data_IF_212849318524
#
_entry.id   IF_212849318524
#
_cell.length_a   1.000
_cell.length_b   1.000
_cell.length_c   1.000
_cell.angle_alpha   90.00
_cell.angle_beta   90.00
_cell.angle_gamma   90.00
#
_symmetry.space_group_name_H-M   'P 1'
#
loop_
_entity.id
_entity.type
_entity.pdbx_description
1 polymer ?
#
# COMPACT_ATOMS: atom_id res chain seq x y z
N UNK A 1 15.42 -30.36 1.15
CA UNK A 1 13.99 -30.52 1.97
C UNK A 1 13.31 -29.15 2.22
N UNK A 2 11.82 -29.40 2.54
CA UNK A 2 11.28 -28.12 2.48
C UNK A 2 10.66 -28.49 3.65
N UNK A 3 11.09 -27.38 4.44
CA UNK A 3 10.15 -27.30 6.28
C UNK A 3 8.68 -26.70 6.33
N UNK A 4 7.83 -27.46 6.42
CA UNK A 4 6.31 -26.72 6.98
C UNK A 4 6.29 -26.81 8.14
N UNK A 5 6.16 -25.36 8.75
CA UNK A 5 5.59 -25.15 10.00
C UNK A 5 3.57 -25.01 10.23
N UNK A 6 2.80 -25.88 10.18
CA UNK A 6 1.78 -25.44 10.53
C UNK A 6 1.08 -24.64 11.90
N UNK A 7 0.30 -23.68 11.52
CA UNK A 7 -0.10 -22.71 13.14
C UNK A 7 -1.13 -23.33 13.20
N UNK A 8 -1.87 -23.20 14.55
CA UNK A 8 -3.19 -23.24 15.30
C UNK A 8 -3.73 -22.61 14.67
N UNK A 9 -5.17 -22.62 14.23
CA UNK A 9 -6.47 -21.79 13.97
C UNK A 9 -6.76 -20.66 14.59
N UNK A 10 -6.27 -20.72 15.97
CA UNK A 10 -7.10 -20.09 17.32
C UNK A 10 -6.07 -19.24 17.57
N UNK A 11 -5.05 -19.12 16.67
CA UNK A 11 -4.11 -17.77 16.42
C UNK A 11 -4.71 -16.83 16.09
N UNK A 12 -4.83 -15.31 16.74
CA UNK A 12 -4.67 -14.41 16.08
C UNK A 12 -3.80 -13.62 15.02
N UNK A 13 -4.34 -12.85 14.45
CA UNK A 13 -3.47 -12.17 13.68
C UNK A 13 -2.19 -11.85 13.79
N UNK A 14 -2.31 -11.02 14.77
CA UNK A 14 -1.14 -10.65 15.91
C UNK A 14 0.00 -11.72 16.12
N UNK A 15 -0.49 -12.48 16.89
CA UNK A 15 0.11 -13.72 17.00
C UNK A 15 0.98 -14.14 15.47
N UNK A 16 0.11 -15.08 14.65
CA UNK A 16 0.71 -15.07 13.51
C UNK A 16 1.32 -13.93 13.09
N UNK A 17 1.54 -13.03 12.62
CA UNK A 17 2.65 -12.28 12.33
C UNK A 17 3.45 -11.88 13.08
N UNK A 18 3.48 -12.05 14.21
CA UNK A 18 5.14 -12.01 15.20
C UNK A 18 5.97 -13.28 14.98
N UNK A 19 4.95 -14.96 14.98
CA UNK A 19 5.70 -15.69 14.58
C UNK A 19 6.08 -15.31 13.48
N UNK A 20 5.39 -15.27 12.24
CA UNK A 20 5.55 -14.85 11.00
C UNK A 20 7.00 -13.81 10.79
N UNK A 21 6.89 -12.55 11.63
CA UNK A 21 8.30 -12.32 11.81
C UNK A 21 9.66 -12.97 12.73
N UNK A 22 9.64 -13.32 13.80
CA UNK A 22 10.48 -14.32 14.11
C UNK A 22 10.69 -15.49 13.11
N UNK A 23 10.38 -16.13 12.60
CA UNK A 23 10.71 -17.04 11.85
C UNK A 23 11.63 -16.63 10.79
N UNK A 24 11.10 -15.13 10.15
CA UNK A 24 11.85 -14.88 9.08
C UNK A 24 12.67 -14.01 9.61
N UNK A 25 13.07 -13.57 10.87
CA UNK A 25 14.27 -12.34 12.04
C UNK A 25 15.91 -13.06 11.45
N UNK A 26 15.72 -14.30 10.69
CA UNK A 26 17.31 -14.18 10.33
C UNK A 26 17.76 -13.94 8.77
N UNK A 27 16.67 -13.16 8.27
CA UNK A 27 16.44 -13.03 6.85
C UNK A 27 15.98 -11.25 7.25
N UNK A 28 15.71 -10.83 6.06
CA UNK A 28 14.95 -9.18 5.90
C UNK A 28 13.96 -9.36 6.81
N UNK A 29 13.88 -8.33 7.64
CA UNK A 29 12.59 -8.62 8.46
C UNK A 29 11.10 -8.20 7.78
N UNK A 30 10.34 -8.86 7.54
CA UNK A 30 8.59 -8.13 7.00
C UNK A 30 8.11 -6.94 8.13
N UNK A 31 8.06 -5.31 6.64
CA UNK A 31 7.37 -4.80 7.10
C UNK A 31 5.86 -4.94 7.70
N UNK A 32 4.82 -4.55 8.51
CA UNK A 32 3.66 -4.16 8.19
C UNK A 32 3.09 -3.90 6.98
N UNK A 33 3.62 -3.02 5.86
CA UNK A 33 3.61 -2.67 4.98
C UNK A 33 3.45 -4.18 3.86
N UNK A 34 4.70 -4.68 4.31
CA UNK A 34 4.66 -5.93 3.44
C UNK A 34 3.61 -7.01 3.56
N UNK A 35 2.76 -6.97 4.56
CA UNK A 35 1.91 -7.50 5.15
C UNK A 35 0.40 -7.27 4.81
N UNK A 36 0.37 -5.98 4.41
CA UNK A 36 -0.84 -5.12 3.72
C UNK A 36 -0.80 -5.56 2.30
N UNK A 37 0.93 -5.55 1.69
CA UNK A 37 0.89 -5.93 0.30
C UNK A 37 0.58 -7.17 -0.04
N UNK A 38 1.00 -8.57 0.58
CA UNK A 38 0.44 -9.64 0.53
C UNK A 38 -0.83 -10.24 0.92
N UNK A 39 -1.33 -9.52 1.52
CA UNK A 39 -2.87 -9.79 2.00
C UNK A 39 -3.79 -9.00 0.80
N UNK A 40 -3.18 -7.77 0.19
CA UNK A 40 -4.01 -7.76 -0.82
C UNK A 40 -3.93 -8.65 -2.11
N UNK A 41 -2.57 -8.84 -2.20
CA UNK A 41 -2.09 -9.69 -3.40
C UNK A 41 -2.72 -11.07 -3.62
N UNK A 42 -3.03 -11.50 -2.19
CA UNK A 42 -4.09 -12.65 -2.15
C UNK A 42 -5.65 -12.36 -2.39
N UNK A 43 -6.39 -11.38 -2.28
CA UNK A 43 -7.16 -10.92 -2.55
C UNK A 43 -7.77 -10.90 -4.07
N UNK A 44 -8.94 -11.51 -4.02
CA UNK A 44 -9.11 -11.48 -5.75
C UNK A 44 -10.59 -11.07 -5.83
N UNK A 45 -11.16 -11.37 -5.09
CA UNK A 45 -13.00 -11.03 -4.76
C UNK A 45 -13.16 -9.59 -4.22
N UNK A 46 -12.67 -9.20 -3.25
CA UNK A 46 -13.01 -7.41 -3.29
C UNK A 46 -11.49 -6.17 -3.87
N UNK A 47 -11.32 -6.90 -4.83
CA UNK A 47 -10.29 -6.46 -5.74
C UNK A 47 -8.72 -5.81 -5.24
N UNK A 48 -8.22 -6.14 -4.45
CA UNK A 48 -7.30 -6.42 -3.53
C UNK A 48 -5.61 -6.47 -3.78
N UNK A 49 -5.77 -7.21 -5.20
CA UNK A 49 -4.93 -7.45 -6.07
C UNK A 49 -4.98 -6.45 -7.26
N UNK A 50 -5.89 -5.46 -7.32
CA UNK A 50 -5.58 -4.94 -8.88
C UNK A 50 -5.04 -3.49 -7.36
N UNK A 51 -5.58 -3.03 -6.36
CA UNK A 51 -5.06 -2.00 -5.32
C UNK A 51 -3.52 -2.45 -5.53
N UNK A 52 -3.09 -3.55 -5.05
CA UNK A 52 -1.75 -4.00 -5.23
C UNK A 52 -0.71 -3.46 -6.17
N UNK A 53 -1.23 -3.90 -7.39
CA UNK A 53 -0.88 -3.46 -8.36
C UNK A 53 -0.55 -1.88 -8.57
N UNK A 54 -1.88 -1.05 -8.55
CA UNK A 54 -1.98 0.38 -8.34
C UNK A 54 -0.52 1.28 -7.31
N UNK A 55 -0.97 0.54 -6.02
CA UNK A 55 0.43 1.24 -5.49
C UNK A 55 1.75 0.26 -5.80
N UNK A 56 2.39 -0.76 -6.54
CA UNK A 56 3.12 -1.14 -6.95
C UNK A 56 3.94 -0.42 -8.03
N UNK A 57 2.89 -0.39 -9.20
CA UNK A 57 2.78 0.53 -10.65
C UNK A 57 3.40 2.04 -10.04
N UNK A 58 2.71 3.08 -9.22
CA UNK A 58 2.95 4.18 -8.84
C UNK A 58 3.69 4.61 -8.47
N UNK A 59 4.30 3.76 -7.19
CA UNK A 59 5.91 3.79 -6.66
C UNK A 59 6.92 3.61 -7.41
N UNK A 60 6.59 2.85 -8.39
CA UNK A 60 7.77 2.37 -9.63
C UNK A 60 7.41 3.64 -10.93
N UNK A 61 6.61 3.82 -11.21
CA UNK A 61 6.55 5.26 -12.07
C UNK A 61 6.93 6.62 -11.81
N UNK A 62 6.77 6.50 -10.19
CA UNK A 62 7.46 7.90 -9.42
C UNK A 62 8.89 7.79 -9.38
N UNK A 63 9.29 6.96 -9.22
CA UNK A 63 11.09 6.86 -9.63
C UNK A 63 11.57 6.61 -10.89
N UNK A 64 10.60 6.01 -11.75
CA UNK A 64 11.20 5.58 -13.48
C UNK A 64 10.05 5.65 -14.31
N UNK A 65 9.47 6.83 -14.82
CA UNK A 65 8.71 7.24 -15.46
C UNK A 65 8.70 6.22 -16.97
N UNK A 66 9.88 6.21 -17.39
CA UNK A 66 10.06 5.26 -18.88
C UNK A 66 9.75 3.83 -18.26
N UNK A 67 9.08 3.20 -17.54
CA UNK A 67 8.57 1.73 -17.15
C UNK A 67 7.13 1.98 -17.52
N UNK A 68 6.69 3.24 -17.90
CA UNK A 68 4.79 3.28 -18.28
C UNK A 68 4.84 2.29 -19.47
N UNK A 69 5.89 2.16 -20.47
CA UNK A 69 5.39 1.65 -21.74
C UNK A 69 5.39 -0.26 -21.32
N UNK A 70 6.05 -0.68 -20.24
CA UNK A 70 6.00 -1.95 -19.91
C UNK A 70 4.79 -2.53 -19.19
N UNK A 71 4.43 -1.50 -17.81
CA UNK A 71 3.12 -1.35 -17.26
C UNK A 71 1.86 -1.49 -17.53
N UNK A 72 1.92 -0.91 -19.21
CA UNK A 72 0.23 -1.02 -19.79
C UNK A 72 0.27 -2.19 -20.60
N UNK A 73 1.54 -3.21 -20.71
CA UNK A 73 1.43 -4.62 -21.27
C UNK A 73 0.80 -4.97 -20.39
N UNK A 74 0.49 -5.21 -18.91
CA UNK A 74 -0.40 -6.29 -17.92
C UNK A 74 -1.85 -5.79 -18.73
N UNK A 75 -2.47 -6.60 -19.64
CA UNK A 75 -3.77 -6.17 -19.96
C UNK A 75 -4.85 -6.38 -19.00
N UNK A 76 -4.68 -6.71 -17.80
CA UNK A 76 -5.63 -7.03 -16.60
C UNK A 76 -5.41 -5.42 -16.18
N UNK A 77 -4.45 -4.97 -15.88
CA UNK A 77 -4.22 -3.62 -15.20
C UNK A 77 -4.30 -2.73 -15.57
N UNK A 78 -4.76 -2.45 -17.43
CA UNK A 78 -4.59 -1.31 -18.69
C UNK A 78 -6.09 -1.63 -18.36
N UNK A 79 -7.17 -2.24 -18.27
CA UNK A 79 -8.25 -2.21 -18.23
C UNK A 79 -9.17 -1.71 -17.11
N UNK A 80 -7.92 -1.14 -16.16
CA UNK A 80 -8.93 -0.32 -14.71
C UNK A 80 -8.64 1.17 -14.62
N UNK A 81 -9.43 1.45 -14.67
CA UNK A 81 -9.26 2.95 -14.05
C UNK A 81 -8.12 3.27 -13.41
N UNK A 82 -7.68 2.64 -12.99
CA UNK A 82 -6.41 3.45 -12.06
C UNK A 82 -5.32 3.41 -13.66
N UNK A 83 -4.98 2.90 -14.35
CA UNK A 83 -3.87 2.81 -15.12
C UNK A 83 -4.37 4.66 -15.91
N UNK A 84 -5.31 4.40 -16.31
CA UNK A 84 -5.46 6.10 -16.39
C UNK A 84 -5.40 7.28 -15.79
N UNK A 85 -5.67 6.66 -14.44
CA UNK A 85 -4.98 7.90 -13.10
C UNK A 85 -3.64 8.07 -12.56
N UNK A 86 -3.14 7.07 -13.37
CA UNK A 86 -1.81 6.81 -12.78
C UNK A 86 -0.62 7.64 -14.15
N UNK A 87 -1.57 7.74 -15.29
CA UNK A 87 -0.43 7.72 -16.11
C UNK A 87 0.27 9.06 -16.73
N UNK A 88 0.04 10.30 -15.21
CA UNK A 88 0.66 11.65 -15.45
C UNK A 88 2.06 11.56 -15.32
N UNK A 89 2.37 10.18 -14.51
CA UNK A 89 3.71 9.58 -13.90
C UNK A 89 4.46 9.74 -15.30
N UNK A 90 4.30 9.28 -16.45
CA UNK A 90 4.65 8.79 -17.65
C UNK A 90 5.67 9.61 -18.09
N UNK A 91 5.43 11.32 -17.24
CA UNK A 91 6.05 12.05 -18.02
C UNK A 91 7.21 12.41 -16.71
N UNK A 92 8.57 13.17 -17.01
CA UNK A 92 9.88 13.23 -16.55
C UNK A 92 9.09 13.94 -14.98
N UNK A 93 9.09 13.79 -13.88
CA UNK A 93 8.77 14.43 -12.66
C UNK A 93 10.47 14.82 -12.03
N UNK A 94 10.05 15.89 -11.29
CA UNK A 94 11.12 16.43 -10.55
C UNK A 94 11.35 15.74 -9.01
N UNK A 95 12.93 15.57 -8.82
CA UNK A 95 13.57 14.26 -8.04
C UNK A 95 12.69 14.85 -6.48
N UNK A 96 11.81 15.31 -6.06
CA UNK A 96 11.52 16.00 -4.79
C UNK A 96 10.64 14.81 -3.30
N UNK A 97 9.94 14.09 -4.04
CA UNK A 97 9.57 13.30 -2.89
C UNK A 97 8.92 11.74 -4.74
N UNK A 98 9.65 10.76 -3.74
CA UNK A 98 9.29 9.42 -4.62
C UNK A 98 8.83 9.16 -3.23
N UNK A 99 7.81 8.15 -3.47
CA UNK A 99 6.62 7.44 -2.25
C UNK A 99 7.41 6.12 -2.40
N UNK A 100 7.29 5.52 -1.42
CA UNK A 100 7.17 3.83 -1.36
C UNK A 100 6.04 3.17 -0.68
N UNK A 101 5.49 2.06 -0.88
CA UNK A 101 4.47 1.48 -0.94
C UNK A 101 3.98 1.89 0.98
N UNK A 102 5.07 1.59 1.64
CA UNK A 102 4.53 2.57 3.44
C UNK A 102 4.01 3.34 2.61
N UNK A 103 4.48 4.68 2.63
CA UNK A 103 4.07 5.69 2.69
C UNK A 103 2.52 6.07 1.75
N UNK A 104 2.54 5.70 0.54
CA UNK A 104 1.00 5.30 0.16
C UNK A 104 -0.19 4.42 0.95
N UNK A 105 0.32 3.59 1.37
CA UNK A 105 -0.77 2.73 2.29
C UNK A 105 -0.87 3.60 3.74
N UNK A 106 0.27 4.24 4.42
CA UNK A 106 -0.09 4.68 5.42
C UNK A 106 -1.19 6.34 5.33
N UNK A 107 -0.61 6.95 4.39
CA UNK A 107 -1.42 8.19 3.74
C UNK A 107 -2.86 7.62 3.30
N UNK A 108 -3.32 6.68 2.32
CA UNK A 108 -4.54 5.95 2.19
C UNK A 108 -5.41 5.67 3.27
N UNK A 109 -4.55 4.81 4.58
CA UNK A 109 -5.13 4.45 5.65
C UNK A 109 -5.54 5.52 6.30
N UNK A 110 -4.50 7.12 6.88
CA UNK A 110 -5.29 8.11 7.64
C UNK A 110 -6.18 8.37 6.89
N UNK A 111 -6.52 8.79 5.33
CA UNK A 111 -7.11 9.62 5.08
C UNK A 111 -9.10 8.91 5.06
N UNK A 112 -8.50 7.50 4.93
CA UNK A 112 -9.89 6.54 5.15
C UNK A 112 -10.21 6.23 5.89
N UNK A 113 -9.61 5.86 7.41
CA UNK A 113 -9.52 5.17 8.25
C UNK A 113 -9.71 6.00 9.32
N UNK A 114 -8.91 7.49 9.62
CA UNK A 114 -8.63 8.15 10.32
C UNK A 114 -7.08 7.61 11.73
N UNK A 115 -6.60 6.47 11.06
CA UNK A 115 -5.10 5.67 11.50
C UNK A 115 -4.32 5.72 10.55
N UNK A 116 -2.96 5.25 11.47
CA UNK A 116 -2.16 5.28 10.39
C UNK A 116 -0.96 4.32 11.03
N UNK A 117 -1.13 3.16 11.98
CA UNK A 117 -0.60 1.95 12.37
C UNK A 117 -1.67 0.78 11.18
N UNK A 118 0.02 0.29 10.45
CA UNK A 118 -0.48 -0.61 9.46
C UNK A 118 -0.74 -2.06 9.91
N UNK A 119 -0.29 -2.64 11.09
CA UNK A 119 -1.24 -3.77 11.81
C UNK A 119 -2.34 -3.42 11.68
N UNK A 120 -3.40 -2.28 12.11
CA UNK A 120 -5.02 -2.06 12.34
C UNK A 120 -4.89 -2.49 10.78
N UNK A 121 -4.43 -2.02 10.00
CA UNK A 121 -4.96 -1.92 8.18
C UNK A 121 -4.61 -3.45 7.68
N UNK A 122 -3.72 -4.48 8.50
CA UNK A 122 -3.98 -6.07 8.41
C UNK A 122 -5.20 -6.53 8.84
N UNK A 123 -5.59 -6.05 9.93
CA UNK A 123 -6.32 -6.71 10.94
C UNK A 123 -7.73 -6.71 10.19
N UNK A 124 -8.23 -4.93 9.97
CA UNK A 124 -9.69 -4.77 8.86
C UNK A 124 -9.50 -5.70 7.55
N UNK A 125 -8.10 -5.89 6.46
CA UNK A 125 -7.88 -6.36 5.37
C UNK A 125 -8.39 -7.83 5.85
N UNK A 126 -8.35 -8.38 7.24
CA UNK A 126 -8.62 -9.78 7.69
C UNK A 126 -10.12 -9.82 8.23
N UNK A 127 -11.15 -8.85 8.09
CA UNK A 127 -12.20 -9.03 8.69
C UNK A 127 -12.36 -8.90 10.43
N UNK A 128 -11.34 -8.17 11.01
CA UNK A 128 -11.51 -8.14 12.26
C UNK A 128 -12.51 -6.62 12.63
N UNK A 129 -13.45 -7.00 13.47
CA UNK A 129 -13.53 -5.83 14.09
C UNK A 129 -12.97 -5.46 15.23
N UNK A 130 -13.03 -3.96 15.31
CA UNK A 130 -11.82 -3.01 16.26
C UNK A 130 -12.42 -3.25 17.55
N UNK A 131 -14.17 -3.17 17.66
CA UNK A 131 -14.74 -3.02 18.83
C UNK A 131 -15.10 -4.04 19.52
N UNK A 132 -15.71 -5.20 18.70
CA UNK A 132 -16.31 -6.51 18.89
C UNK A 132 -14.95 -7.64 18.74
N UNK A 133 -13.82 -7.27 18.35
CA UNK A 133 -12.61 -8.38 17.60
C UNK A 133 -13.08 -9.28 17.20
N UNK A 134 -14.06 -9.46 16.36
CA UNK A 134 -14.89 -10.52 15.70
C UNK A 134 -14.61 -10.50 14.22
N UNK A 135 -15.18 -12.04 13.65
CA UNK A 135 -14.67 -11.34 12.27
C UNK A 135 -15.74 -12.08 11.56
N UNK A 136 -16.13 -10.38 10.54
CA UNK A 136 -17.08 -10.52 9.58
C UNK A 136 -16.60 -9.95 8.32
N UNK A 137 -17.13 -10.74 7.29
CA UNK A 137 -16.93 -10.58 5.84
C UNK A 137 -17.52 -9.25 5.62
N UNK A 138 -18.09 -9.02 5.88
CA UNK A 138 -18.48 -7.18 5.60
C UNK A 138 -17.11 -6.46 5.86
N UNK A 139 -17.27 -6.27 7.36
CA UNK A 139 -15.83 -5.76 7.30
C UNK A 139 -14.87 -5.87 6.15
N UNK A 140 -14.47 -7.08 5.72
CA UNK A 140 -13.23 -6.82 4.78
C UNK A 140 -14.02 -6.31 3.26
N UNK A 141 -14.99 -6.31 2.41
CA UNK A 141 -15.43 -5.67 1.54
C UNK A 141 -15.42 -4.01 1.83
N UNK A 142 -16.04 -3.59 3.10
CA UNK A 142 -16.18 -2.16 3.78
C UNK A 142 -14.55 -1.64 3.32
N UNK A 143 -13.28 -2.10 4.19
CA UNK A 143 -11.97 -1.89 4.29
C UNK A 143 -11.70 -1.72 2.86
N UNK A 144 -11.67 -2.96 2.08
CA UNK A 144 -11.24 -2.75 0.55
C UNK A 144 -11.43 -1.26 -0.30
N UNK A 145 -13.23 -1.17 -0.07
CA UNK A 145 -13.79 -0.06 -0.89
C UNK A 145 -13.09 1.24 0.02
N UNK A 146 -12.89 1.31 1.23
CA UNK A 146 -12.37 2.40 1.97
C UNK A 146 -10.74 2.55 1.71
N UNK A 147 -10.04 1.29 1.61
CA UNK A 147 -8.67 2.22 0.89
C UNK A 147 -8.45 1.94 -0.14
N UNK A 148 -9.63 2.19 -1.18
CA UNK A 148 -9.63 2.21 -2.56
C UNK A 148 -9.57 3.64 -2.94
N UNK A 149 -10.49 4.48 -1.64
CA UNK A 149 -11.13 5.56 -2.09
C UNK A 149 -9.50 6.47 -1.66
N UNK A 150 -8.81 5.72 -0.41
CA UNK A 150 -7.50 6.49 0.22
C UNK A 150 -6.49 6.22 -0.96
N UNK A 151 -6.46 5.50 -1.85
CA UNK A 151 -5.87 5.33 -3.15
C UNK A 151 -5.79 6.06 -3.70
N UNK A 152 -7.53 6.09 -4.47
CA UNK A 152 -7.43 7.33 -5.28
C UNK A 152 -7.11 8.90 -5.24
N UNK A 153 -7.30 8.99 -4.01
CA UNK A 153 -7.06 10.51 -3.36
C UNK A 153 -5.61 10.70 -3.26
N UNK A 154 -4.48 9.69 -2.87
CA UNK A 154 -2.85 9.73 -3.18
C UNK A 154 -2.64 10.17 -4.58
N UNK A 155 -3.07 8.68 -5.35
CA UNK A 155 -3.02 8.78 -7.24
C UNK A 155 -3.17 10.05 -7.89
N UNK A 156 -3.77 10.86 -7.27
CA UNK A 156 -4.69 12.21 -8.06
C UNK A 156 -3.42 13.12 -8.39
N UNK A 157 -3.27 13.49 -9.50
CA UNK A 157 -2.10 13.84 -10.18
C UNK A 157 -2.03 15.50 -9.23
N UNK A 158 -2.93 15.87 -9.17
CA UNK A 158 -3.11 17.87 -8.53
C UNK A 158 -3.39 17.78 -7.03
N UNK A 159 -3.44 16.88 -6.23
CA UNK A 159 -2.79 16.50 -5.10
C UNK A 159 -1.82 16.52 -4.36
N UNK A 160 -1.02 15.36 -5.34
CA UNK A 160 0.47 14.55 -5.24
C UNK A 160 1.16 16.48 -5.99
N UNK A 161 0.91 17.01 -6.38
CA UNK A 161 1.51 18.44 -6.92
C UNK A 161 1.06 19.40 -5.85
N UNK A 162 -0.08 19.62 -5.45
CA UNK A 162 -0.02 19.99 -4.16
C UNK A 162 1.17 19.87 -2.76
N UNK A 163 0.95 18.31 -2.41
CA UNK A 163 1.98 17.98 -1.88
C UNK A 163 2.95 18.06 -1.89
N UNK A 164 3.85 18.46 -3.39
CA UNK A 164 5.29 18.22 -3.73
C UNK A 164 5.55 20.26 -3.52
N UNK A 165 4.24 20.47 -3.72
CA UNK A 165 4.74 22.47 -3.89
C UNK A 165 4.61 22.60 -2.05
N UNK A 166 3.98 22.22 -1.33
CA UNK A 166 3.76 21.75 -0.12
C UNK A 166 5.58 21.84 0.86
N UNK A 167 6.16 20.68 0.45
CA UNK A 167 7.37 20.22 0.22
C UNK A 167 8.50 21.14 0.22
N UNK A 168 8.03 21.77 -1.12
CA UNK A 168 9.40 22.97 -1.49
C UNK A 168 9.24 24.09 -1.08
N UNK A 169 7.78 24.53 -0.91
CA UNK A 169 7.05 25.70 0.55
C UNK A 169 8.09 25.60 1.67
N UNK A 170 8.17 24.27 2.20
CA UNK A 170 9.09 24.41 3.22
C UNK A 170 10.25 24.27 3.23
N UNK A 171 10.96 24.37 1.87
CA UNK A 171 12.78 24.37 2.04
C UNK A 171 12.84 23.16 1.88
N UNK A 172 12.92 22.37 1.59
CA UNK A 172 13.13 20.63 1.07
C UNK A 172 13.29 20.91 -0.39
N UNK A 173 14.84 20.22 -0.88
CA UNK A 173 15.00 20.46 -2.24
C UNK A 173 15.12 18.85 -2.70
N UNK A 174 15.71 17.55 -2.26
CA UNK A 174 15.51 16.23 -2.38
C UNK A 174 14.62 15.74 -1.27
N UNK A 175 14.55 14.37 -1.85
CA UNK A 175 13.82 13.29 -1.29
C UNK A 175 14.77 12.99 -0.17
N UNK A 176 15.86 13.15 -0.20
CA UNK A 176 17.18 12.36 0.73
C UNK A 176 17.01 13.30 1.92
N UNK A 177 16.69 14.93 1.50
CA UNK A 177 16.85 16.10 2.71
C UNK A 177 15.22 15.75 3.72
N UNK A 178 14.27 15.02 2.43
CA UNK A 178 12.48 14.87 3.76
C UNK A 178 12.89 13.45 4.36
N UNK A 179 13.79 12.55 3.91
CA UNK A 179 13.56 11.48 4.43
C UNK A 179 15.05 11.19 5.69
N UNK A 180 15.58 12.22 5.62
CA UNK A 180 16.78 12.45 6.48
C UNK A 180 15.44 13.11 8.03
N UNK A 181 14.35 13.55 8.03
CA UNK A 181 13.81 14.32 8.27
C UNK A 181 12.52 13.83 9.23
N UNK A 182 12.24 12.48 8.77
CA UNK A 182 11.25 11.90 9.03
C UNK A 182 11.88 10.47 9.73
#
# INVERSE_FOLDING_TARGET
QIGVIELDHSLDIDEVTEIFIRINSKGTALSQSDFVMSKMAADTVHGGNILRKVVDYFCHLAVKPDFYPQMIKDLEFEKTEFASKIKWLAKDNEDIYNPDYNDMLRVAFMYSFNRAKLSDLVSLLSGRDFETREFKEEIVEDSYNKLCEGIKVFINEHNFEQFVLAIKGAGFKSSKQLNSQM
#
